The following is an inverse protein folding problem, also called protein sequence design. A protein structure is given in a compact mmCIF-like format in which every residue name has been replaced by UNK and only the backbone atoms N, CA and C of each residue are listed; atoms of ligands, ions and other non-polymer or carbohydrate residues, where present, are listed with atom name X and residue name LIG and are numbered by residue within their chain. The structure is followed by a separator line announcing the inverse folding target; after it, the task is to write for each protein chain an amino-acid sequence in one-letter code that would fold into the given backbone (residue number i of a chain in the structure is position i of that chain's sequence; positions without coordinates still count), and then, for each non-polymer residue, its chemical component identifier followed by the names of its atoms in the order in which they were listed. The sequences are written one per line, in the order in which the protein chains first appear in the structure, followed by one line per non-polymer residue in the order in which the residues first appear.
data_IF_298953676552
#
_entry.id   IF_298953676552
#
_cell.length_a   1.000
_cell.length_b   1.000
_cell.length_c   1.000
_cell.angle_alpha   90.00
_cell.angle_beta   90.00
_cell.angle_gamma   90.00
#
_symmetry.space_group_name_H-M   'P 1'
#
loop_
_entity.id
_entity.type
_entity.pdbx_description
1 polymer ?
#
# COMPACT_ATOMS: atom_id res chain seq x y z
N UNK A 1 -9.51 -2.67 8.07
CA UNK A 1 -8.02 -1.24 7.27
C UNK A 1 -7.33 -2.01 6.75
N UNK A 2 -6.84 -3.08 6.88
CA UNK A 2 -5.80 -3.49 6.25
C UNK A 2 -5.76 -3.47 4.41
N UNK A 3 -7.51 -4.14 3.92
CA UNK A 3 -7.34 -4.22 2.93
C UNK A 3 -7.46 -2.92 1.85
N UNK A 4 -8.03 -2.14 2.88
CA UNK A 4 -7.88 -0.74 1.97
C UNK A 4 -6.70 0.35 1.95
N UNK A 5 -5.69 0.05 2.91
CA UNK A 5 -4.37 0.53 3.41
C UNK A 5 -3.34 -0.01 2.34
N UNK A 6 -4.08 -1.54 1.74
CA UNK A 6 -3.17 -2.35 0.67
C UNK A 6 -3.48 -1.99 -0.60
N UNK A 7 -5.26 -2.04 -1.04
CA UNK A 7 -5.57 -0.67 -2.13
C UNK A 7 -5.02 0.41 -2.22
N UNK A 8 -4.59 1.34 -1.16
CA UNK A 8 -3.45 2.41 -1.77
C UNK A 8 -2.32 2.18 -1.95
N UNK A 9 -1.44 1.01 -1.36
CA UNK A 9 0.23 0.94 -1.63
C UNK A 9 -0.10 0.27 -3.17
N UNK A 10 -0.93 -0.52 -3.37
CA UNK A 10 -0.64 -1.41 -4.56
C UNK A 10 -0.74 -0.15 -5.82
N UNK A 11 -2.17 0.91 -5.41
CA UNK A 11 -2.06 1.83 -6.63
C UNK A 11 -0.83 2.92 -6.44
N UNK A 12 0.11 2.75 -5.76
CA UNK A 12 1.38 3.37 -5.73
C UNK A 12 0.90 5.19 -5.22
N UNK A 13 -0.13 5.10 -4.38
CA UNK A 13 -0.91 6.36 -4.02
C UNK A 13 -0.32 6.79 -2.17
N UNK A 14 0.44 5.71 -1.81
CA UNK A 14 1.16 6.18 0.14
C UNK A 14 2.33 5.79 -0.48
N UNK A 15 3.38 6.17 0.36
CA UNK A 15 4.66 5.76 0.88
C UNK A 15 4.89 4.75 1.47
N UNK A 16 5.99 4.09 1.55
CA UNK A 16 6.28 3.22 2.46
C UNK A 16 6.00 3.59 4.18
N UNK A 17 6.67 4.83 4.82
CA UNK A 17 6.29 5.48 5.80
C UNK A 17 5.19 5.65 6.40
N UNK A 18 4.08 6.12 5.11
CA UNK A 18 2.57 5.98 5.80
C UNK A 18 2.07 4.66 6.27
N UNK A 19 2.36 3.77 5.01
CA UNK A 19 2.27 2.69 5.74
C UNK A 19 2.63 1.87 7.32
N UNK A 20 3.92 2.26 6.98
CA UNK A 20 4.75 2.26 8.33
C UNK A 20 3.92 3.23 9.98
N UNK A 21 3.16 4.30 9.68
CA UNK A 21 2.66 5.02 10.57
C UNK A 21 0.80 4.42 10.69
N UNK A 22 0.50 3.51 9.91
CA UNK A 22 -0.23 2.81 10.17
C UNK A 22 -0.33 1.62 11.26
N UNK A 23 0.70 1.43 11.94
CA UNK A 23 0.87 0.52 12.96
C UNK A 23 1.47 1.04 14.40
N UNK A 24 0.86 0.31 15.44
CA UNK A 24 0.03 -0.47 15.41
C UNK A 24 -1.58 -0.21 15.21
N UNK A 25 -2.14 1.42 15.23
CA UNK A 25 -3.49 1.65 15.31
C UNK A 25 -4.40 0.87 14.50
N UNK A 26 -3.76 0.82 13.22
CA UNK A 26 -4.98 0.48 12.23
C UNK A 26 -4.58 -1.00 11.28
N UNK A 27 -3.59 -1.54 11.96
CA UNK A 27 -2.74 -2.95 11.14
C UNK A 27 -1.99 -3.24 12.23
N UNK A 28 -1.63 -4.87 12.39
CA UNK A 28 -0.32 -5.11 13.21
C UNK A 28 1.14 -5.04 12.06
N UNK A 29 2.05 -5.27 12.71
CA UNK A 29 3.45 -5.65 12.56
C UNK A 29 3.43 -6.64 10.92
N UNK A 30 3.00 -7.65 11.42
CA UNK A 30 2.99 -8.80 10.13
C UNK A 30 2.31 -8.32 8.80
N UNK A 31 0.93 -7.11 9.34
CA UNK A 31 0.49 -7.02 8.20
C UNK A 31 1.05 -5.93 7.53
N UNK A 32 1.51 -5.04 8.08
CA UNK A 32 2.57 -4.17 7.47
C UNK A 32 3.83 -4.79 6.35
N UNK A 33 4.31 -5.76 7.51
CA UNK A 33 5.04 -6.44 6.07
C UNK A 33 4.50 -7.23 5.21
N UNK A 34 3.72 -7.76 5.16
CA UNK A 34 2.76 -8.39 4.15
C UNK A 34 2.42 -7.11 3.07
N UNK A 35 2.02 -5.88 3.34
CA UNK A 35 1.63 -4.96 2.55
C UNK A 35 3.17 -4.67 1.79
N UNK A 36 3.95 -4.06 2.38
CA UNK A 36 5.90 -3.34 2.18
C UNK A 36 5.95 -4.75 1.26
N UNK A 37 6.12 -5.80 1.57
CA UNK A 37 6.30 -6.97 0.60
C UNK A 37 5.41 -7.15 -0.95
N UNK A 38 4.32 -6.41 -1.31
CA UNK A 38 3.69 -6.40 -2.31
C UNK A 38 3.71 -5.85 -3.18
N UNK A 39 4.42 -5.69 -4.59
CA UNK A 39 4.90 -5.19 -5.32
C UNK A 39 3.80 -3.88 -5.61
N UNK A 40 4.18 -2.56 -5.73
CA UNK A 40 3.02 -1.64 -5.82
C UNK A 40 2.84 -1.38 -7.47
N UNK A 41 1.44 -1.34 -8.15
CA UNK A 41 1.02 -1.26 -10.02
C UNK A 41 0.91 0.62 -9.53
N UNK A 42 1.43 0.96 -10.01
CA UNK A 42 1.72 2.78 -10.97
C UNK A 42 0.64 2.27 -11.92
N UNK A 43 -0.58 2.85 -11.75
CA UNK A 43 -1.11 3.02 -12.72
C UNK A 43 -0.31 3.23 -14.11
N UNK A 44 -0.31 2.25 -15.06
CA UNK A 44 -0.10 2.61 -16.29
C UNK A 44 -1.64 2.78 -17.33
N UNK A 45 -1.41 4.20 -16.70
CA UNK A 45 -2.63 4.55 -18.16
C UNK A 45 -1.84 4.83 -19.24
N UNK A 46 -1.12 4.22 -19.92
CA UNK A 46 -1.16 4.41 -20.75
C UNK A 46 -2.41 4.80 -21.75
N UNK A 47 -2.46 5.83 -21.74
CA UNK A 47 -3.76 6.41 -22.82
C UNK A 47 -3.17 6.34 -24.29
N UNK A 48 -3.65 4.87 -24.72
CA UNK A 48 -3.45 4.96 -26.28
C UNK A 48 -3.70 6.06 -26.55
N UNK A 49 -2.98 6.84 -27.45
CA UNK A 49 -3.77 8.12 -28.03
C UNK A 49 -4.21 7.41 -29.40
#
# INVERSE_FOLDING_TARGET
MYNYILGQWVMARVSQEWVMACVPKFITAEQCAVILATPQTPGTLKMEN
#
